data_IF_749656667081
#
_entry.id   IF_749656667081
#
_cell.length_a   1.000
_cell.length_b   1.000
_cell.length_c   1.000
_cell.angle_alpha   90.00
_cell.angle_beta   90.00
_cell.angle_gamma   90.00
#
_symmetry.space_group_name_H-M   'P 1'
#
loop_
_entity.id
_entity.type
_entity.pdbx_description
1 polymer ?
#
# COMPACT_ATOMS: atom_id res chain seq x y z
N UNK A 1 1.72 -5.46 9.90
CA UNK A 1 2.41 -4.11 9.99
C UNK A 1 3.86 -3.98 9.47
N UNK A 2 4.10 -4.61 8.41
CA UNK A 2 6.19 -4.90 8.36
C UNK A 2 6.74 -3.78 7.98
N UNK A 3 6.23 -2.86 7.67
CA UNK A 3 6.48 -1.05 7.65
C UNK A 3 7.03 -0.85 9.23
N UNK A 4 5.86 -0.78 10.01
CA UNK A 4 6.35 -0.24 11.15
C UNK A 4 7.48 -1.40 12.33
N UNK A 5 7.32 -2.57 11.96
CA UNK A 5 8.82 -3.20 12.39
C UNK A 5 10.00 -2.99 11.85
N UNK A 6 9.85 -2.31 10.58
CA UNK A 6 11.12 -1.49 10.07
C UNK A 6 11.41 -0.62 10.91
N UNK A 7 10.55 0.47 10.98
CA UNK A 7 10.80 2.03 11.44
C UNK A 7 11.39 2.31 12.67
N UNK A 8 10.87 0.97 14.03
CA UNK A 8 11.20 1.05 14.93
C UNK A 8 12.72 0.15 15.26
N UNK A 9 13.40 -0.60 14.23
CA UNK A 9 14.36 -1.24 14.40
C UNK A 9 15.80 -0.47 14.35
N UNK A 10 16.73 -0.82 15.33
CA UNK A 10 18.02 -0.03 15.69
C UNK A 10 18.27 -0.20 14.15
N UNK A 11 18.34 -0.98 14.00
CA UNK A 11 19.03 -1.23 12.54
C UNK A 11 18.20 -0.75 10.95
N UNK A 12 17.07 0.21 11.59
CA UNK A 12 16.63 0.54 10.26
C UNK A 12 17.87 0.41 9.14
N UNK A 13 18.19 1.31 8.78
CA UNK A 13 19.22 2.08 7.72
C UNK A 13 19.84 0.78 6.66
N UNK A 14 19.94 -0.32 7.72
CA UNK A 14 20.94 -1.24 6.91
C UNK A 14 19.49 -2.26 6.13
N UNK A 15 18.54 -2.22 7.12
CA UNK A 15 17.31 -3.30 6.77
C UNK A 15 16.29 -2.51 5.51
N UNK A 16 16.27 -1.03 5.36
CA UNK A 16 15.43 -0.49 4.70
C UNK A 16 15.85 -0.46 3.08
N UNK A 17 16.72 -0.78 2.53
CA UNK A 17 16.78 -1.41 1.36
C UNK A 17 16.03 -2.95 0.70
N UNK A 18 16.54 -3.48 1.41
CA UNK A 18 15.56 -5.11 1.61
C UNK A 18 14.13 -4.76 1.49
N UNK A 19 13.89 -4.12 2.35
CA UNK A 19 12.53 -3.49 2.42
C UNK A 19 11.97 -3.31 1.21
N UNK A 20 12.77 -2.27 0.41
CA UNK A 20 12.30 -1.39 -0.37
C UNK A 20 12.29 -2.46 -2.07
N UNK A 21 13.15 -3.40 -2.11
CA UNK A 21 13.45 -4.58 -3.11
C UNK A 21 12.46 -5.31 -2.68
N UNK A 22 11.77 -5.44 -1.77
CA UNK A 22 10.43 -6.26 -1.45
C UNK A 22 9.02 -5.79 -1.94
N UNK A 23 9.15 -4.27 -1.58
CA UNK A 23 7.97 -3.86 -1.92
C UNK A 23 6.98 -3.73 -3.04
N UNK A 24 7.55 -3.96 -4.27
CA UNK A 24 6.82 -3.61 -5.60
C UNK A 24 6.32 -4.98 -5.23
N UNK A 25 6.58 -5.99 -5.48
CA UNK A 25 5.96 -7.69 -4.94
C UNK A 25 4.92 -8.04 -4.32
N UNK A 26 5.30 -7.07 -3.18
CA UNK A 26 3.83 -6.57 -2.20
C UNK A 26 2.97 -6.00 -2.74
N UNK A 27 3.13 -4.90 -3.13
CA UNK A 27 2.04 -4.04 -3.63
C UNK A 27 1.30 -4.55 -4.81
N UNK A 28 2.19 -5.29 -6.00
CA UNK A 28 1.58 -6.09 -7.15
C UNK A 28 0.29 -7.20 -6.55
N UNK A 29 0.77 -7.75 -5.73
CA UNK A 29 -0.24 -8.44 -4.44
C UNK A 29 -1.30 -7.94 -4.07
N UNK A 30 -1.59 -6.60 -3.53
CA UNK A 30 -2.35 -6.17 -3.44
C UNK A 30 -3.50 -5.01 -4.83
N UNK A 31 -2.48 -5.25 -5.81
CA UNK A 31 -3.07 -4.70 -7.13
C UNK A 31 -3.74 -5.96 -7.80
N UNK A 32 -3.22 -6.96 -8.00
CA UNK A 32 -4.08 -8.22 -8.88
C UNK A 32 -5.05 -8.50 -7.55
N UNK A 33 -5.18 -8.17 -6.54
CA UNK A 33 -6.30 -8.56 -5.49
C UNK A 33 -7.50 -7.28 -5.69
N UNK A 34 -6.98 -6.24 -5.72
CA UNK A 34 -8.36 -5.47 -6.07
C UNK A 34 -8.67 -5.25 -7.40
N UNK A 35 -7.62 -5.59 -8.62
CA UNK A 35 -8.35 -5.72 -9.85
C UNK A 35 -8.83 -4.69 -10.32
N UNK A 36 -10.11 -5.11 -10.59
CA UNK A 36 -10.82 -3.71 -11.52
C UNK A 36 -11.89 -3.60 -10.54
N UNK A 37 -12.16 -3.86 -9.32
CA UNK A 37 -13.05 -3.86 -8.29
C UNK A 37 -12.90 -2.10 -7.26
N UNK A 38 -13.97 -1.21 -7.45
CA UNK A 38 -13.80 0.10 -6.97
C UNK A 38 -13.18 0.01 -5.24
N UNK A 39 -13.79 -1.32 -4.57
CA UNK A 39 -12.92 -1.62 -3.22
C UNK A 39 -12.64 -3.18 -2.98
N UNK A 40 -11.85 -3.48 -2.14
CA UNK A 40 -11.51 -4.90 -1.62
C UNK A 40 -11.94 -5.74 -1.70
N UNK A 41 -13.54 -5.43 -1.70
CA UNK A 41 -14.80 -6.53 -1.14
C UNK A 41 -15.82 -6.26 -2.56
N UNK A 42 -15.46 -6.03 -3.65
CA UNK A 42 -16.34 -5.86 -4.83
C UNK A 42 -16.84 -4.09 -4.59
N UNK A 43 -18.33 -3.88 -4.94
CA UNK A 43 -18.93 -2.63 -5.59
C UNK A 43 -18.91 -1.59 -4.16
N UNK A 44 -18.54 -2.17 -3.29
CA UNK A 44 -19.36 -1.29 -1.81
C UNK A 44 -18.10 -1.22 -1.03
N UNK A 45 -17.50 0.05 -0.23
CA UNK A 45 -17.12 0.15 0.62
C UNK A 45 -16.57 -0.91 1.86
N UNK A 46 -16.33 -1.27 2.46
CA UNK A 46 -16.31 -2.35 4.30
C UNK A 46 -15.00 -1.63 4.63
N UNK A 47 -15.05 -1.94 5.60
CA UNK A 47 -13.93 -1.85 7.19
C UNK A 47 -12.21 -1.74 6.43
N UNK A 48 -12.46 -3.05 5.49
CA UNK A 48 -10.91 -3.29 5.00
C UNK A 48 -10.31 -2.65 4.18
N UNK A 49 -11.33 -2.23 3.21
CA UNK A 49 -10.95 -0.54 2.81
C UNK A 49 -10.15 0.57 3.40
N UNK A 50 -10.44 0.55 4.71
CA UNK A 50 -9.89 1.57 5.49
C UNK A 50 -8.50 1.22 6.05
N UNK A 51 -8.00 -0.27 6.68
CA UNK A 51 -7.33 -0.71 6.89
C UNK A 51 -6.04 -0.68 5.46
N UNK A 52 -6.69 -0.84 4.13
CA UNK A 52 -5.99 -0.94 3.12
C UNK A 52 -5.20 0.41 2.83
N UNK A 53 -5.97 1.46 2.94
CA UNK A 53 -6.16 3.15 2.81
C UNK A 53 -4.53 3.47 3.61
N UNK A 54 -4.56 2.99 4.98
CA UNK A 54 -3.57 3.10 6.26
C UNK A 54 -2.22 2.34 5.76
N UNK A 55 -2.34 1.25 5.01
CA UNK A 55 -1.18 0.61 4.80
C UNK A 55 -0.18 1.09 3.57
N UNK A 56 -1.48 1.43 2.67
CA UNK A 56 -0.89 1.69 1.33
C UNK A 56 -0.25 3.28 1.44
N UNK A 57 -1.05 4.27 2.03
CA UNK A 57 -0.62 5.87 1.97
C UNK A 57 0.54 5.77 2.95
N UNK A 58 0.54 4.99 3.88
CA UNK A 58 1.77 5.15 4.49
C UNK A 58 3.19 3.95 3.99
N UNK A 59 3.23 3.42 3.00
CA UNK A 59 4.01 3.01 2.18
C UNK A 59 4.27 4.45 1.37
N UNK A 60 3.27 4.78 0.82
CA UNK A 60 3.34 5.97 -0.22
C UNK A 60 4.23 7.25 0.55
N UNK A 61 3.84 7.16 1.62
CA UNK A 61 4.67 8.57 2.27
C UNK A 61 6.14 7.79 2.70
N UNK A 62 6.22 6.56 3.06
CA UNK A 62 7.41 6.44 2.94
C UNK A 62 8.73 6.10 1.64
N UNK A 63 8.07 5.56 0.48
CA UNK A 63 8.27 5.58 -0.84
C UNK A 63 7.61 6.41 -1.97
N UNK A 64 7.57 7.74 -2.10
CA UNK A 64 6.05 8.34 -2.39
C UNK A 64 6.07 7.94 -4.43
N UNK A 65 7.45 7.47 -4.67
CA UNK A 65 7.04 6.66 -6.08
C UNK A 65 6.40 5.02 -5.94
N UNK A 66 6.25 4.21 -4.84
CA UNK A 66 5.73 2.47 -4.84
C UNK A 66 4.68 2.64 -5.28
N UNK A 67 3.44 3.39 -5.88
CA UNK A 67 2.65 3.20 -6.36
C UNK A 67 2.11 3.79 -7.40
N UNK A 68 3.66 4.08 -8.67
CA UNK A 68 3.32 4.93 -9.85
C UNK A 68 3.46 3.36 -11.01
N UNK A 69 3.62 2.32 -10.31
CA UNK A 69 3.43 0.96 -11.07
C UNK A 69 2.30 0.13 -11.10
N UNK A 70 1.55 1.14 -10.41
CA UNK A 70 -0.46 0.06 -10.24
C UNK A 70 -1.17 1.15 -10.15
N UNK A 71 -1.70 1.58 -11.54
CA UNK A 71 -2.48 2.47 -11.81
C UNK A 71 -4.00 2.86 -10.61
N UNK A 72 -4.19 1.44 -10.85
CA UNK A 72 -5.67 0.96 -9.95
C UNK A 72 -5.60 1.28 -8.05
N UNK A 73 -4.38 1.15 -7.81
CA UNK A 73 -3.98 1.34 -6.24
C UNK A 73 -3.99 3.01 -6.42
N UNK A 74 -3.39 3.57 -7.20
CA UNK A 74 -3.48 5.33 -7.18
C UNK A 74 -4.87 5.42 -7.23
N UNK A 75 -6.24 4.59 -7.88
CA UNK A 75 -7.05 5.74 -8.06
C UNK A 75 -7.88 4.88 -6.82
N UNK A 76 -7.26 4.07 -6.47
CA UNK A 76 -8.05 3.43 -4.58
C UNK A 76 -7.55 4.68 -3.99
N UNK A 77 -6.18 5.15 -3.31
CA UNK A 77 -6.30 6.29 -2.91
C UNK A 77 -6.68 7.22 -3.19
N UNK A 78 -7.19 7.79 -4.20
CA UNK A 78 -8.09 8.88 -4.85
C UNK A 78 -9.53 8.96 -4.46
N UNK A 79 -9.73 7.25 -4.69
CA UNK A 79 -11.35 7.54 -4.59
C UNK A 79 -11.53 7.46 -2.95
N UNK A 80 -11.12 6.99 -2.05
CA UNK A 80 -10.86 6.91 -0.53
C UNK A 80 -10.93 8.29 -0.14
N UNK A 81 -9.75 9.03 -0.67
CA UNK A 81 -9.77 10.36 -0.25
C UNK A 81 -10.72 11.50 0.04
N UNK A 82 -11.65 11.24 -1.68
CA UNK A 82 -12.50 11.88 -1.72
C UNK A 82 -14.07 11.72 -1.38
N UNK A 83 -14.12 9.82 -0.65
CA UNK A 83 -15.48 9.91 -0.28
C UNK A 83 -15.87 10.45 0.54
#
# INVERSE_FOLDING_TARGET
>A
MQLAKLCYDPDFEKLKPEYLQALPEMLKLYSQFLGKQPWFLGDKITFVDFIAYDVLERNQVFEPSCLDAFPNLKDFISRFERS
#
